data_IF_568697678632
#
_entry.id   IF_568697678632
#
_cell.length_a   1.000
_cell.length_b   1.000
_cell.length_c   1.000
_cell.angle_alpha   90.00
_cell.angle_beta   90.00
_cell.angle_gamma   90.00
#
_symmetry.space_group_name_H-M   'P 1'
#
loop_
_entity.id
_entity.type
_entity.pdbx_description
1 polymer ?
#
# COMPACT_ATOMS: atom_id res chain seq x y z
N UNK A 1 18.24 5.64 -21.57
CA UNK A 1 19.90 5.48 -21.69
C UNK A 1 20.28 6.57 -22.29
N UNK A 2 21.21 7.14 -22.08
CA UNK A 2 22.40 8.15 -22.85
C UNK A 2 22.77 6.97 -24.07
N UNK A 3 23.78 7.66 -25.09
CA UNK A 3 24.58 6.66 -25.78
C UNK A 3 25.74 6.17 -25.39
N UNK A 4 26.17 4.75 -25.46
CA UNK A 4 27.16 4.17 -25.29
C UNK A 4 28.57 5.53 -25.01
N UNK A 5 28.66 6.15 -25.78
CA UNK A 5 29.65 7.00 -26.16
C UNK A 5 29.75 8.04 -25.48
N UNK A 6 28.49 8.39 -24.84
CA UNK A 6 28.55 9.42 -23.88
C UNK A 6 28.80 9.42 -22.75
N UNK A 7 29.68 11.03 -22.50
CA UNK A 7 29.93 11.29 -20.91
C UNK A 7 28.85 10.76 -19.56
N UNK A 8 27.98 10.91 -19.95
CA UNK A 8 27.12 10.67 -18.94
C UNK A 8 26.74 8.95 -19.00
N UNK A 9 27.24 8.07 -19.56
CA UNK A 9 26.60 6.70 -20.12
C UNK A 9 27.28 5.91 -18.26
N UNK A 10 28.40 6.17 -18.45
CA UNK A 10 29.10 5.42 -17.19
C UNK A 10 27.93 5.86 -16.11
N UNK A 11 27.85 6.91 -15.25
CA UNK A 11 27.60 7.32 -14.66
C UNK A 11 26.25 7.03 -14.38
N UNK A 12 25.10 6.92 -15.49
CA UNK A 12 23.79 6.56 -15.45
C UNK A 12 24.04 5.25 -15.02
N UNK A 13 24.78 4.78 -15.74
CA UNK A 13 25.06 2.86 -15.53
C UNK A 13 24.93 2.86 -13.95
N UNK A 14 25.93 3.28 -13.80
CA UNK A 14 26.77 3.23 -11.99
C UNK A 14 25.35 3.21 -11.30
N UNK A 15 24.59 4.88 -10.94
CA UNK A 15 23.60 4.67 -9.83
C UNK A 15 22.74 3.93 -10.18
N UNK A 16 22.43 3.63 -12.09
CA UNK A 16 20.81 2.40 -11.98
C UNK A 16 21.41 1.23 -11.06
N UNK A 17 22.45 0.55 -11.87
CA UNK A 17 22.78 -0.55 -10.76
C UNK A 17 23.01 -0.41 -9.05
N UNK A 18 23.63 0.77 -8.40
CA UNK A 18 23.79 0.79 -7.29
C UNK A 18 22.04 0.52 -6.66
N UNK A 19 21.70 1.43 -7.21
CA UNK A 19 19.93 1.64 -7.14
C UNK A 19 19.12 0.47 -7.05
N UNK A 20 19.70 -0.02 -8.18
CA UNK A 20 19.03 -1.41 -8.45
C UNK A 20 19.14 -2.84 -7.24
N UNK A 21 20.24 -2.40 -7.07
CA UNK A 21 20.86 -3.65 -6.10
C UNK A 21 20.25 -3.46 -4.27
N UNK A 22 19.74 -2.23 -4.29
CA UNK A 22 19.18 -2.01 -2.94
C UNK A 22 18.03 -3.43 -2.83
N UNK A 23 18.17 -4.45 -1.59
CA UNK A 23 17.15 -5.33 -1.45
C UNK A 23 15.75 -5.36 -0.56
N UNK A 24 14.94 -4.53 -1.73
CA UNK A 24 13.62 -3.53 -1.64
C UNK A 24 12.78 -4.76 -0.92
N UNK A 25 12.82 -6.16 -1.28
CA UNK A 25 12.04 -7.18 -0.80
C UNK A 25 12.32 -7.31 0.54
N UNK A 26 13.79 -7.22 1.06
CA UNK A 26 14.34 -7.50 2.67
C UNK A 26 13.93 -6.28 3.68
N UNK A 27 13.45 -5.07 2.82
CA UNK A 27 12.79 -3.49 3.62
C UNK A 27 11.79 -3.90 3.76
N UNK A 28 10.55 -4.26 2.97
CA UNK A 28 9.56 -4.63 2.78
C UNK A 28 8.58 -5.75 3.89
N UNK A 29 9.72 -6.87 3.96
CA UNK A 29 9.04 -7.81 4.86
C UNK A 29 9.88 -7.13 6.38
N UNK A 30 10.89 -6.72 6.21
CA UNK A 30 11.33 -5.96 7.76
C UNK A 30 10.62 -5.19 8.22
N UNK A 31 10.11 -4.20 7.16
CA UNK A 31 9.03 -3.07 8.05
C UNK A 31 7.79 -3.96 8.78
N UNK A 32 7.32 -4.83 8.11
CA UNK A 32 6.38 -5.88 8.63
C UNK A 32 6.13 -6.71 9.89
N UNK A 33 7.40 -7.29 9.39
CA UNK A 33 8.10 -7.99 11.48
C UNK A 33 8.08 -7.45 11.89
N UNK A 34 9.23 -6.21 11.79
CA UNK A 34 9.56 -4.90 13.10
C UNK A 34 9.46 -3.59 12.85
N UNK A 35 7.81 -3.75 12.66
CA UNK A 35 7.40 -2.36 12.82
C UNK A 35 8.18 -0.76 13.37
N UNK A 36 8.83 -1.15 14.82
CA UNK A 36 9.35 -0.20 15.66
C UNK A 36 10.93 0.29 14.92
N UNK A 37 11.34 -0.28 13.82
CA UNK A 37 12.35 0.01 12.99
C UNK A 37 11.94 1.56 11.96
N UNK A 38 10.54 1.57 12.00
CA UNK A 38 9.88 2.71 10.53
C UNK A 38 8.84 3.68 11.47
N UNK A 39 9.21 4.35 10.47
CA UNK A 39 8.28 6.21 11.63
C UNK A 39 6.96 6.01 9.68
N UNK A 40 5.54 6.27 10.34
CA UNK A 40 4.83 6.85 9.66
C UNK A 40 4.58 5.91 8.03
N UNK A 41 4.78 4.63 8.61
CA UNK A 41 4.63 3.62 7.25
C UNK A 41 3.05 3.90 7.11
N UNK A 42 3.27 3.88 5.38
CA UNK A 42 1.90 3.97 4.64
C UNK A 42 1.40 2.86 4.96
N UNK A 43 1.65 1.59 5.15
CA UNK A 43 1.17 -0.03 5.49
C UNK A 43 -0.13 0.18 6.44
N UNK A 44 -1.20 -0.17 6.13
CA UNK A 44 -2.02 -0.51 7.38
C UNK A 44 -2.30 -1.91 7.65
N UNK A 45 -1.98 -1.45 9.19
CA UNK A 45 -2.10 -2.56 10.17
C UNK A 45 -2.72 -3.77 9.78
N UNK A 46 -3.92 -4.01 9.39
CA UNK A 46 -4.69 -4.79 8.88
C UNK A 46 -3.86 -5.63 7.21
N UNK A 47 -2.83 -5.30 6.88
CA UNK A 47 -1.93 -5.31 5.69
C UNK A 47 -1.15 -6.39 6.33
N UNK A 48 -0.57 -5.28 7.10
CA UNK A 48 0.67 -6.25 7.86
C UNK A 48 0.13 -7.77 8.89
N UNK A 49 -0.76 -7.37 10.05
CA UNK A 49 -1.11 -8.63 10.21
C UNK A 49 -1.88 -9.68 8.92
N UNK A 50 -2.21 -9.65 8.27
CA UNK A 50 -2.75 -10.26 7.01
C UNK A 50 -1.25 -11.08 6.17
N UNK A 51 -0.07 -10.25 6.30
CA UNK A 51 0.75 -10.21 5.13
C UNK A 51 1.70 -11.89 6.67
N UNK A 52 1.45 -10.98 7.91
CA UNK A 52 2.26 -11.94 8.82
C UNK A 52 1.49 -13.75 8.88
N UNK A 53 0.42 -13.41 8.93
CA UNK A 53 -0.51 -15.00 9.25
C UNK A 53 -0.53 -15.33 7.51
N UNK A 54 -0.06 -14.60 6.46
CA UNK A 54 -0.24 -15.58 5.11
C UNK A 54 1.45 -16.17 4.93
N UNK A 55 2.48 -15.11 5.62
CA UNK A 55 3.90 -15.78 6.00
C UNK A 55 3.59 -17.26 6.51
N UNK A 56 3.31 -17.12 7.81
CA UNK A 56 3.54 -18.51 8.41
C UNK A 56 1.85 -19.72 7.62
N UNK A 57 1.13 -19.35 6.74
CA UNK A 57 0.14 -20.09 6.48
C UNK A 57 0.49 -20.93 5.05
N UNK A 58 1.43 -19.95 4.08
CA UNK A 58 2.10 -20.09 2.99
C UNK A 58 2.80 -21.81 2.75
N UNK A 59 3.38 -21.62 4.06
CA UNK A 59 4.29 -22.89 4.27
C UNK A 59 3.41 -24.47 3.85
N UNK A 60 1.96 -24.24 4.88
CA UNK A 60 1.19 -25.64 5.08
C UNK A 60 0.32 -25.51 3.39
N UNK A 61 0.07 -24.36 2.97
CA UNK A 61 -0.20 -24.43 1.72
C UNK A 61 0.23 -24.79 0.28
N UNK A 62 1.83 -24.65 0.56
CA UNK A 62 2.83 -25.07 -0.55
C UNK A 62 2.61 -26.25 -0.30
N UNK A 63 2.61 -27.10 0.91
CA UNK A 63 2.69 -28.51 1.26
C UNK A 63 1.37 -29.24 0.70
N UNK A 64 0.24 -28.50 0.98
CA UNK A 64 -0.74 -29.19 -0.06
C UNK A 64 -0.93 -29.53 -1.20
N UNK A 65 -0.38 -27.95 -1.94
CA UNK A 65 -0.23 -28.14 -3.52
C UNK A 65 0.63 -29.17 -4.28
N UNK A 66 1.82 -29.40 -3.42
CA UNK A 66 2.97 -30.60 -3.78
C UNK A 66 2.44 -31.65 -3.53
N UNK A 67 0.80 -32.05 -2.72
CA UNK A 67 0.90 -33.56 -2.37
C UNK A 67 -0.28 -32.96 -3.54
N UNK A 68 -1.34 -32.04 -3.99
CA UNK A 68 -2.24 -32.08 -4.95
C UNK A 68 -1.98 -32.06 -6.39
N UNK A 69 -0.49 -31.33 -6.53
CA UNK A 69 0.07 -31.56 -7.60
C UNK A 69 1.58 -32.24 -8.33
N UNK A 70 1.33 -33.68 -8.20
CA UNK A 70 2.87 -34.35 -7.98
C UNK A 70 3.88 -34.12 -9.07
N UNK A 71 3.92 -33.84 -10.46
CA UNK A 71 3.89 -33.40 -11.08
C UNK A 71 4.82 -31.81 -11.35
N UNK A 72 4.38 -31.04 -10.32
CA UNK A 72 5.25 -29.62 -10.26
C UNK A 72 5.70 -29.73 -8.66
N UNK A 73 5.41 -31.06 -7.56
CA UNK A 73 6.04 -31.36 -6.58
C UNK A 73 7.37 -30.61 -6.17
N UNK A 74 8.67 -30.69 -7.49
CA UNK A 74 9.91 -30.15 -6.27
C UNK A 74 9.73 -29.22 -7.03
N UNK A 75 9.00 -28.10 -7.59
CA UNK A 75 9.04 -27.10 -7.79
C UNK A 75 8.27 -26.23 -6.74
N UNK A 76 7.23 -26.75 -6.04
CA UNK A 76 6.50 -26.01 -4.82
C UNK A 76 7.35 -26.50 -3.69
N UNK A 77 8.33 -27.71 -3.68
CA UNK A 77 9.02 -28.01 -2.17
C UNK A 77 10.22 -27.28 -2.50
N UNK A 78 10.36 -26.62 -3.71
CA UNK A 78 11.73 -25.54 -3.76
C UNK A 78 11.31 -24.20 -3.27
N UNK A 79 10.01 -23.94 -4.07
CA UNK A 79 9.65 -22.69 -3.53
C UNK A 79 9.56 -22.37 -1.62
N UNK A 80 9.32 -23.52 -0.98
CA UNK A 80 8.39 -23.16 0.12
C UNK A 80 10.42 -23.50 0.88
N UNK A 81 11.04 -24.10 0.31
CA UNK A 81 12.43 -23.98 0.96
C UNK A 81 13.12 -22.57 0.97
N UNK A 82 13.01 -21.82 -0.12
CA UNK A 82 13.18 -20.60 -0.87
C UNK A 82 12.49 -19.26 0.07
N UNK A 83 10.90 -19.87 0.68
CA UNK A 83 10.42 -19.17 0.96
C UNK A 83 11.00 -18.81 2.96
N UNK A 84 10.91 -19.95 3.20
CA UNK A 84 11.61 -20.20 4.73
C UNK A 84 12.56 -19.49 5.27
N UNK A 85 13.83 -19.73 3.97
CA UNK A 85 15.50 -19.04 4.05
C UNK A 85 14.96 -17.66 3.94
N UNK A 86 13.99 -17.06 3.00
CA UNK A 86 14.23 -15.45 2.86
C UNK A 86 13.30 -14.85 4.19
N UNK A 87 12.29 -15.75 5.15
CA UNK A 87 11.47 -15.28 6.23
C UNK A 87 12.21 -15.49 7.21
N UNK A 88 13.37 -16.17 7.66
CA UNK A 88 14.52 -16.40 8.58
C UNK A 88 15.27 -15.28 8.46
N UNK A 89 15.89 -14.99 7.11
CA UNK A 89 16.68 -13.83 7.10
C UNK A 89 16.42 -12.76 7.27
N UNK A 90 14.82 -12.30 7.30
CA UNK A 90 14.39 -11.07 7.38
C UNK A 90 13.95 -10.53 8.50
N UNK A 91 13.35 -11.97 9.36
CA UNK A 91 13.08 -11.94 10.65
C UNK A 91 14.52 -11.70 11.83
N UNK A 92 15.92 -11.73 11.55
CA UNK A 92 16.65 -11.00 11.43
C UNK A 92 16.90 -9.96 11.35
N UNK A 93 17.10 -9.42 12.62
CA UNK A 93 16.94 -7.94 13.30
C UNK A 93 18.03 -7.09 13.14
N UNK A 94 18.78 -7.92 13.43
CA UNK A 94 21.04 -7.47 13.21
C UNK A 94 21.02 -7.56 11.63
N UNK A 95 20.31 -7.95 10.26
CA UNK A 95 20.85 -8.80 9.58
C UNK A 95 20.54 -7.04 9.25
N UNK A 96 19.10 -7.17 9.06
CA UNK A 96 18.22 -6.10 8.99
C UNK A 96 18.67 -4.82 9.33
N UNK A 97 19.58 -4.23 10.33
CA UNK A 97 19.91 -3.45 10.62
C UNK A 97 21.02 -3.14 9.97
N UNK A 98 22.12 -3.92 9.67
CA UNK A 98 22.93 -3.55 8.52
C UNK A 98 22.82 -3.47 6.95
N UNK A 99 21.63 -3.84 6.72
CA UNK A 99 21.44 -3.53 5.00
C UNK A 99 20.43 -2.31 5.71
N UNK A 100 20.15 -1.91 6.48
CA UNK A 100 19.45 -0.03 6.62
C UNK A 100 20.77 0.49 6.63
N UNK A 101 21.78 0.14 7.24
CA UNK A 101 23.16 0.84 7.42
C UNK A 101 24.08 1.27 5.60
N UNK A 102 23.40 0.22 5.26
CA UNK A 102 24.33 0.52 3.81
C UNK A 102 23.25 1.18 2.96
N UNK A 103 21.82 1.06 3.08
CA UNK A 103 20.99 1.97 2.74
C UNK A 103 21.75 3.10 2.69
N UNK A 104 21.95 3.84 3.92
CA UNK A 104 21.89 4.97 4.40
C UNK A 104 23.43 5.42 3.48
N UNK A 105 24.47 4.27 3.36
CA UNK A 105 25.35 4.99 2.50
C UNK A 105 25.44 5.45 1.16
N UNK A 106 24.13 4.52 0.98
CA UNK A 106 23.57 4.58 -0.65
C UNK A 106 23.07 5.71 -0.60
N UNK A 107 21.94 6.73 0.15
CA UNK A 107 21.30 7.84 -0.16
C UNK A 107 22.44 9.02 -0.01
N UNK A 108 23.67 8.86 0.92
CA UNK A 108 24.58 9.98 1.55
C UNK A 108 25.63 9.95 -0.29
N UNK A 109 25.87 9.06 -0.81
CA UNK A 109 26.32 9.16 -2.45
C UNK A 109 25.69 9.68 -3.04
N UNK A 110 24.21 9.47 -3.52
CA UNK A 110 23.18 9.90 -3.90
C UNK A 110 23.40 11.75 -3.95
N UNK A 111 23.08 12.06 -2.23
CA UNK A 111 22.92 13.25 -1.53
C UNK A 111 24.44 13.90 -2.09
N UNK A 112 25.26 13.52 -1.94
CA UNK A 112 26.82 13.81 -2.49
C UNK A 112 26.84 14.20 -4.22
N UNK A 113 26.36 13.60 -4.67
CA UNK A 113 26.35 13.61 -6.70
C UNK A 113 25.05 14.62 -7.09
N UNK A 114 23.71 14.41 -5.75
CA UNK A 114 22.77 15.97 -6.23
C UNK A 114 23.32 17.55 -5.88
N UNK A 115 24.18 17.52 -4.70
CA UNK A 115 25.27 18.61 -3.77
C UNK A 115 25.85 18.83 -5.13
N UNK A 116 26.65 18.10 -5.74
CA UNK A 116 28.07 18.15 -6.85
C UNK A 116 27.43 18.46 -7.61
N UNK A 117 26.11 18.16 -8.34
CA UNK A 117 25.44 19.06 -9.50
C UNK A 117 24.63 20.42 -9.28
N UNK A 118 24.58 20.78 -8.22
CA UNK A 118 23.59 21.72 -7.82
C UNK A 118 25.01 22.93 -7.93
N UNK A 119 26.47 22.62 -7.64
CA UNK A 119 27.11 23.38 -7.70
C UNK A 119 27.94 23.45 -8.78
N UNK A 120 28.07 22.76 -9.84
CA UNK A 120 28.07 22.83 -10.96
C UNK A 120 26.96 23.16 -11.99
N UNK A 121 25.89 23.91 -11.53
CA UNK A 121 24.74 24.48 -12.69
C UNK A 121 24.75 25.95 -12.33
N UNK A 122 24.92 26.55 -12.95
CA UNK A 122 24.75 27.97 -13.15
C UNK A 122 23.39 28.45 -12.35
N UNK A 123 23.12 29.66 -11.53
CA UNK A 123 22.24 30.20 -11.05
C UNK A 123 20.84 30.37 -11.91
N UNK A 124 21.00 30.54 -13.30
CA UNK A 124 20.21 31.10 -13.97
C UNK A 124 19.54 29.94 -15.09
N UNK A 125 20.69 28.39 -14.21
CA UNK A 125 20.23 27.13 -15.70
C UNK A 125 19.15 26.50 -14.47
N UNK A 126 18.10 25.60 -15.69
CA UNK A 126 17.55 24.56 -15.06
C UNK A 126 18.41 23.30 -14.14
N UNK A 127 17.66 23.35 -12.90
CA UNK A 127 17.91 22.09 -11.88
C UNK A 127 18.49 20.97 -12.91
N UNK A 128 19.35 20.04 -12.51
CA UNK A 128 19.79 19.39 -13.25
C UNK A 128 19.26 17.99 -12.52
N UNK A 129 19.47 16.82 -13.03
CA UNK A 129 18.79 15.19 -12.99
C UNK A 129 19.84 14.70 -12.22
N UNK A 130 19.51 13.80 -11.56
CA UNK A 130 20.95 12.74 -10.86
C UNK A 130 21.97 13.05 -11.42
N UNK A 131 21.82 12.76 -12.73
CA UNK A 131 23.41 12.56 -13.90
C UNK A 131 23.84 13.60 -14.66
N UNK A 132 22.48 14.54 -14.80
CA UNK A 132 23.30 15.72 -15.85
C UNK A 132 21.59 16.33 -16.06
N UNK A 133 21.51 17.08 -17.10
CA UNK A 133 20.01 17.48 -17.21
C UNK A 133 18.64 17.12 -17.77
N UNK A 134 18.99 15.67 -18.44
CA UNK A 134 18.11 15.27 -18.71
C UNK A 134 17.81 14.09 -17.92
N UNK A 135 16.22 14.27 -17.86
CA UNK A 135 15.72 12.92 -17.11
C UNK A 135 16.29 11.64 -17.48
N UNK A 136 16.88 10.61 -16.73
CA UNK A 136 17.54 9.32 -17.31
C UNK A 136 17.08 8.25 -16.18
N UNK A 137 17.71 6.66 -16.92
CA UNK A 137 17.04 5.81 -16.18
C UNK A 137 17.37 5.83 -14.85
N UNK A 138 18.68 6.46 -14.50
CA UNK A 138 19.00 6.35 -13.00
C UNK A 138 17.94 7.20 -12.12
N UNK A 139 17.44 8.11 -12.99
CA UNK A 139 16.60 8.78 -11.54
C UNK A 139 15.14 8.15 -11.78
N UNK A 140 14.93 7.46 -13.03
CA UNK A 140 13.64 6.16 -12.49
C UNK A 140 13.77 5.41 -11.69
N UNK A 141 14.74 5.29 -11.51
CA UNK A 141 15.41 3.57 -10.37
C UNK A 141 15.20 4.21 -8.63
N UNK A 142 15.78 5.78 -9.10
CA UNK A 142 15.67 6.81 -7.58
C UNK A 142 14.71 6.84 -6.81
N UNK A 143 13.64 7.65 -8.34
CA UNK A 143 12.35 7.83 -8.35
C UNK A 143 11.61 7.15 -7.49
N UNK A 144 11.83 5.72 -8.22
CA UNK A 144 10.75 4.76 -7.49
C UNK A 144 11.48 4.15 -6.21
N UNK A 145 12.41 4.08 -6.25
CA UNK A 145 12.88 3.63 -4.58
C UNK A 145 12.89 4.77 -3.99
N UNK A 146 13.19 5.70 -3.36
CA UNK A 146 12.25 6.93 -2.96
C UNK A 146 11.08 7.24 -2.37
N UNK A 147 9.90 6.48 -3.36
CA UNK A 147 8.61 6.51 -3.30
C UNK A 147 7.78 5.13 -2.31
N UNK A 148 9.35 4.01 -2.62
CA UNK A 148 8.98 2.78 -2.09
C UNK A 148 9.33 3.25 -0.61
N UNK A 149 10.91 3.80 -0.35
CA UNK A 149 11.19 3.90 1.33
C UNK A 149 10.36 4.95 2.07
N UNK A 150 9.58 5.99 0.98
CA UNK A 150 8.75 6.88 1.85
C UNK A 150 7.31 5.92 1.75
N UNK A 151 6.83 5.08 0.99
CA UNK A 151 5.90 4.09 1.12
C UNK A 151 5.75 3.09 2.78
N UNK A 152 7.47 2.53 2.70
CA UNK A 152 7.97 1.68 4.24
C UNK A 152 7.78 2.42 5.79
N UNK A 153 7.80 3.72 5.00
CA UNK A 153 8.08 4.68 6.66
C UNK A 153 9.72 4.82 6.48
N UNK A 154 10.42 5.00 5.64
CA UNK A 154 11.84 5.26 5.90
C UNK A 154 12.41 6.75 5.82
N UNK A 155 11.88 7.33 5.38
CA UNK A 155 11.69 8.70 4.82
C UNK A 155 11.94 9.75 5.48
N UNK A 156 11.27 9.52 6.87
CA UNK A 156 11.48 10.93 7.92
C UNK A 156 12.86 10.70 8.67
N UNK A 157 13.41 9.50 8.58
CA UNK A 157 14.95 9.20 9.11
C UNK A 157 15.64 9.23 8.20
N UNK A 158 15.74 8.93 6.86
CA UNK A 158 16.74 9.26 5.69
C UNK A 158 16.62 10.70 5.24
N UNK A 159 15.51 11.74 4.97
CA UNK A 159 15.69 12.72 4.44
C UNK A 159 14.49 13.42 5.11
N UNK A 160 14.68 14.85 5.12
CA UNK A 160 13.62 15.74 5.36
C UNK A 160 13.89 16.23 6.71
N UNK A 161 13.46 17.52 7.27
CA UNK A 161 14.15 17.99 8.85
C UNK A 161 15.71 18.43 8.95
N UNK A 162 16.16 18.72 7.52
CA UNK A 162 17.49 18.99 7.73
C UNK A 162 18.45 17.81 6.95
N UNK A 163 18.17 16.77 7.25
CA UNK A 163 18.93 15.50 6.96
C UNK A 163 18.85 15.09 5.18
N UNK A 164 20.02 15.10 3.80
CA UNK A 164 19.40 15.19 2.93
C UNK A 164 18.66 15.84 1.82
N UNK A 165 19.07 17.56 2.30
CA UNK A 165 18.09 18.32 1.52
C UNK A 165 17.93 17.90 0.08
N UNK A 166 19.13 17.81 -0.72
CA UNK A 166 18.96 17.76 -1.91
C UNK A 166 18.42 17.07 -2.83
N UNK A 167 18.09 15.43 -1.63
CA UNK A 167 17.64 14.22 -2.37
C UNK A 167 16.01 14.83 -1.79
N UNK A 168 15.80 15.37 -0.48
CA UNK A 168 14.34 16.25 -0.49
C UNK A 168 13.76 16.93 -1.57
N UNK A 169 14.43 17.60 -1.90
CA UNK A 169 14.15 18.78 -2.98
C UNK A 169 13.79 17.98 -4.58
N UNK A 170 14.83 16.59 -4.33
CA UNK A 170 14.70 16.15 -5.73
C UNK A 170 13.23 15.30 -5.88
N UNK A 171 13.30 14.73 -4.47
CA UNK A 171 11.61 14.00 -4.49
C UNK A 171 10.60 14.57 -4.51
N UNK A 172 10.86 15.92 -4.13
CA UNK A 172 9.49 16.72 -4.12
C UNK A 172 9.20 17.26 -5.69
N UNK A 173 10.28 17.25 -6.69
CA UNK A 173 11.02 17.66 -7.79
C UNK A 173 9.77 16.45 -8.60
N UNK A 174 9.98 15.12 -8.31
CA UNK A 174 9.72 13.66 -8.70
C UNK A 174 8.16 13.43 -8.27
N UNK A 175 7.64 14.25 -7.48
CA UNK A 175 6.25 14.22 -7.13
C UNK A 175 5.44 15.24 -8.02
N UNK A 176 5.54 15.81 -8.51
CA UNK A 176 5.07 16.42 -9.41
C UNK A 176 5.10 16.49 -10.67
N UNK A 177 6.01 15.82 -11.05
CA UNK A 177 6.29 15.04 -12.69
C UNK A 177 4.98 14.08 -12.85
N UNK A 178 4.38 14.61 -14.10
CA UNK A 178 2.71 14.23 -14.26
C UNK A 178 2.70 12.35 -14.90
N UNK A 179 3.75 12.24 -15.43
CA UNK A 179 4.15 10.71 -15.76
C UNK A 179 4.57 9.87 -14.66
N UNK A 180 5.19 10.40 -13.42
CA UNK A 180 5.43 9.92 -12.33
C UNK A 180 3.89 9.62 -11.11
N UNK A 181 3.43 10.72 -11.33
CA UNK A 181 1.31 11.02 -11.07
C UNK A 181 0.78 9.73 -11.00
N UNK A 182 0.52 9.89 -12.78
CA UNK A 182 -0.16 8.55 -13.35
C UNK A 182 -0.19 7.42 -12.87
N UNK A 183 1.53 6.79 -12.35
CA UNK A 183 1.53 6.08 -12.14
C UNK A 183 1.65 5.32 -10.80
N UNK A 184 2.37 6.27 -10.03
CA UNK A 184 2.44 6.53 -8.45
C UNK A 184 2.10 7.48 -7.85
N UNK A 185 1.12 8.40 -7.84
CA UNK A 185 0.64 9.23 -7.84
C UNK A 185 -0.51 9.16 -6.74
N UNK A 186 -1.47 7.65 -6.74
CA UNK A 186 -1.71 7.26 -5.78
C UNK A 186 -0.98 6.04 -5.31
N UNK A 187 -0.72 6.09 -4.28
CA UNK A 187 0.30 4.75 -3.32
C UNK A 187 -1.03 4.11 -2.66
N UNK A 188 -2.19 4.18 -2.92
CA UNK A 188 -3.38 3.90 -2.97
C UNK A 188 -3.83 2.75 -3.66
N UNK A 189 -3.24 2.52 -4.61
CA UNK A 189 -3.52 1.72 -6.07
C UNK A 189 -3.45 0.66 -5.48
N UNK A 190 -1.80 0.25 -4.86
CA UNK A 190 -1.43 -1.07 -4.54
C UNK A 190 -2.02 -1.37 -3.34
N UNK A 191 -2.71 -0.74 -2.27
CA UNK A 191 -3.47 -1.45 -0.94
C UNK A 191 -5.03 -1.70 -1.39
N UNK A 192 -5.58 -0.85 -2.34
CA UNK A 192 -6.61 -0.62 -2.69
C UNK A 192 -6.88 -2.07 -3.85
N UNK A 193 -5.63 -2.79 -4.86
CA UNK A 193 -5.64 -3.50 -5.57
C UNK A 193 -5.25 -4.99 -4.37
N UNK A 194 -4.59 -4.66 -3.67
CA UNK A 194 -5.00 -6.50 -2.68
C UNK A 194 -6.27 -6.47 -2.00
N UNK A 195 -6.60 -4.96 -1.54
CA UNK A 195 -7.95 -5.37 -0.87
C UNK A 195 -9.18 -5.00 -1.54
N UNK A 196 -9.40 -4.85 -2.96
CA UNK A 196 -10.18 -4.90 -3.63
C UNK A 196 -11.09 -6.56 -3.62
N UNK A 197 -10.21 -7.28 -4.28
CA UNK A 197 -10.88 -8.80 -4.58
C UNK A 197 -11.14 -9.17 -3.25
N UNK A 198 -10.82 -8.85 -1.85
CA UNK A 198 -11.27 -9.33 -0.56
C UNK A 198 -12.26 -9.04 -0.21
N UNK A 199 -12.53 -7.13 -0.24
CA UNK A 199 -13.77 -6.20 -0.23
C UNK A 199 -15.16 -6.83 -0.82
N UNK A 200 -14.32 -6.49 -1.85
CA UNK A 200 -15.95 -7.57 -3.19
C UNK A 200 -15.79 -9.17 -2.75
N UNK A 201 -15.22 -9.51 -2.29
CA UNK A 201 -15.43 -11.31 -2.03
C UNK A 201 -16.15 -11.36 -0.35
N UNK A 202 -15.63 -10.35 0.22
CA UNK A 202 -17.07 -10.21 1.51
C UNK A 202 -17.85 -9.27 1.36
N UNK A 203 -18.27 -8.49 0.19
CA UNK A 203 -19.14 -8.19 0.02
C UNK A 203 -20.27 -9.10 -0.66
N UNK A 204 -19.84 -9.76 -1.28
CA UNK A 204 -20.29 -11.20 -2.21
C UNK A 204 -21.03 -12.12 -1.70
N UNK A 205 -19.97 -12.19 -0.44
CA UNK A 205 -20.80 -13.17 0.53
C UNK A 205 -21.64 -12.76 1.80
N UNK A 206 -21.88 -11.69 2.30
CA UNK A 206 -22.73 -11.07 2.89
C UNK A 206 -23.79 -10.13 2.34
N UNK A 207 -23.70 -10.29 0.83
CA UNK A 207 -24.90 -10.01 -0.19
C UNK A 207 -25.86 -10.42 0.57
N UNK A 208 -26.33 -11.63 0.36
CA UNK A 208 -27.47 -12.53 0.77
C UNK A 208 -28.16 -12.55 2.02
N UNK A 209 -27.22 -11.77 2.95
CA UNK A 209 -27.45 -11.99 4.53
C UNK A 209 -27.97 -10.42 4.81
N UNK A 210 -27.29 -9.37 4.04
CA UNK A 210 -27.87 -7.94 4.54
C UNK A 210 -29.36 -7.94 3.38
N UNK A 211 -29.29 -8.90 1.85
CA UNK A 211 -30.93 -8.38 1.73
C UNK A 211 -32.03 -9.65 1.91
N UNK A 212 -31.49 -10.78 2.71
CA UNK A 212 -32.34 -11.05 3.48
C UNK A 212 -33.16 -10.21 4.79
N UNK A 213 -32.01 -9.59 5.34
CA UNK A 213 -32.48 -8.74 6.90
C UNK A 213 -33.17 -7.85 6.26
N UNK A 214 -32.83 -6.93 5.72
CA UNK A 214 -33.29 -5.85 5.11
C UNK A 214 -34.98 -6.11 4.19
N UNK A 215 -35.18 -7.37 3.91
CA UNK A 215 -36.45 -7.55 3.73
C UNK A 215 -37.35 -8.13 4.38
N UNK A 216 -36.86 -8.70 5.62
CA UNK A 216 -37.64 -9.34 7.32
C UNK A 216 -38.06 -7.86 7.93
N UNK A 217 -36.99 -7.04 8.03
CA UNK A 217 -37.19 -5.96 8.98
C UNK A 217 -38.28 -4.96 7.91
N UNK A 218 -38.11 -4.57 6.86
CA UNK A 218 -39.68 -4.65 5.89
C UNK A 218 -40.81 -4.79 5.69
N UNK A 219 -40.94 -6.12 6.21
CA UNK A 219 -41.65 -7.17 6.52
C UNK A 219 -42.46 -6.75 7.65
N UNK A 220 -42.11 -6.70 8.81
CA UNK A 220 -42.10 -6.69 9.86
C UNK A 220 -42.76 -5.32 10.28
N UNK A 221 -41.98 -4.12 9.55
CA UNK A 221 -42.76 -2.76 9.94
C UNK A 221 -44.11 -2.54 9.10
N UNK A 222 -43.84 -2.96 7.96
CA UNK A 222 -45.25 -3.11 7.12
C UNK A 222 -46.42 -3.53 8.04
N UNK A 223 -46.00 -5.08 8.52
CA UNK A 223 -47.28 -5.42 9.24
C UNK A 223 -47.60 -4.59 10.57
N UNK A 224 -46.56 -4.24 11.44
CA UNK A 224 -46.93 -3.14 12.46
C UNK A 224 -47.53 -2.15 11.96
N UNK A 225 -47.22 -1.24 10.53
CA UNK A 225 -47.81 -0.35 10.21
C UNK A 225 -49.70 -0.97 10.01
N UNK A 226 -49.76 -1.68 9.42
CA UNK A 226 -51.27 -2.25 8.97
C UNK A 226 -51.77 -2.37 10.38
N UNK A 227 -51.33 -2.98 11.32
CA UNK A 227 -52.26 -3.46 12.72
C UNK A 227 -52.62 -2.39 13.38
N UNK A 228 -51.22 -1.17 13.09
CA UNK A 228 -51.65 0.18 13.80
C UNK A 228 -52.61 0.88 13.00
N UNK A 229 -52.67 0.90 11.88
CA UNK A 229 -54.27 1.24 10.82
C UNK A 229 -55.15 0.93 10.99
N UNK A 230 -55.15 -0.31 11.82
CA UNK A 230 -56.80 -1.44 11.59
C UNK A 230 -57.08 -0.79 13.05
N UNK A 231 -56.49 -0.96 14.18
CA UNK A 231 -56.06 -0.30 15.43
C UNK A 231 -56.94 0.79 15.52
N UNK A 232 -56.32 2.24 14.50
CA UNK A 232 -56.65 3.28 14.67
C UNK A 232 -58.17 3.72 14.05
N UNK A 233 -58.60 2.45 12.91
CA UNK A 233 -60.14 2.66 12.13
C UNK A 233 -60.90 1.85 13.51
N UNK A 234 -60.49 1.24 13.87
CA UNK A 234 -61.28 0.40 15.06
C UNK A 234 -62.22 1.40 16.59
N UNK A 235 -60.95 1.94 16.45
CA UNK A 235 -60.81 3.02 17.77
C UNK A 235 -61.88 4.18 17.36
N UNK A 236 -61.49 4.78 16.22
CA UNK A 236 -62.37 5.57 15.20
C UNK A 236 -63.58 5.13 15.48
N UNK A 237 -64.20 3.96 14.69
CA UNK A 237 -65.35 3.44 14.86
C UNK A 237 -66.06 3.46 16.54
N UNK A 238 -65.53 2.83 17.39
CA UNK A 238 -66.01 3.14 18.68
C UNK A 238 -66.60 4.37 19.08
N UNK A 239 -65.30 5.70 19.18
CA UNK A 239 -66.22 6.91 19.20
C UNK A 239 -67.18 7.35 18.83
N UNK A 240 -67.24 7.04 17.42
CA UNK A 240 -68.16 7.20 16.70
C UNK A 240 -69.75 6.61 17.25
N UNK A 241 -69.73 5.56 17.81
CA UNK A 241 -70.86 4.93 18.10
C UNK A 241 -71.15 5.22 19.82
N UNK A 242 -70.75 6.06 20.31
CA UNK A 242 -70.29 6.42 21.50
C UNK A 242 -71.22 7.74 21.98
N UNK A 243 -71.20 8.50 20.67
CA UNK A 243 -71.83 10.02 20.29
C UNK A 243 -73.41 9.90 21.23
N UNK A 244 -73.45 10.67 22.04
CA UNK A 244 -75.24 10.44 22.36
C UNK A 244 -75.89 11.43 21.16
N UNK A 245 -76.98 11.07 21.15
CA UNK A 245 -77.79 11.51 20.06
C UNK A 245 -78.44 12.75 20.92
N UNK A 246 -78.37 13.96 20.25
CA UNK A 246 -79.15 15.22 20.44
C UNK A 246 -80.58 15.13 20.78
N UNK A 247 -80.77 15.11 22.51
CA UNK A 247 -82.44 15.38 22.19
C UNK A 247 -83.13 16.80 21.81
N UNK A 248 -83.84 16.42 20.85
CA UNK A 248 -85.09 17.64 20.62
C UNK A 248 -86.12 17.16 21.72
N UNK A 249 -86.17 17.96 23.06
CA UNK A 249 -87.57 18.30 22.99
C UNK A 249 -87.72 19.90 23.71
#
# INVERSE_FOLDING_TARGET
MPDKGSMYYPRVQHYRELLDSLPMDAYTHGCILHPELTVDSMIPAYATTRIRSQIGNTESELKKLAEENPDLQEAYIAKQKRLKSKLLDHDNVKYLKKILDELEKVLDQVETELQRRNEETPEEGCQPWLCGDSFTLADVSLAVTLHRLKFLGFARRNWGNGKRPNLETYYERVLKRKTFNKVLGHVNNILISAVLPTAFRVAKKRAPKVLGTTLVVGLLAGMGYFAFMLFRKRLGSMMLALRPRPNYF
#
